data_IF_252265925938
#
_entry.id   IF_252265925938
#
_cell.length_a   1.000
_cell.length_b   1.000
_cell.length_c   1.000
_cell.angle_alpha   90.00
_cell.angle_beta   90.00
_cell.angle_gamma   90.00
#
_symmetry.space_group_name_H-M   'P 1'
#
loop_
_entity.id
_entity.type
_entity.pdbx_description
1 polymer ?
#
# COMPACT_ATOMS: atom_id res chain seq x y z
N UNK A 1 -81.14 -2.61 -49.98
CA UNK A 1 -81.06 -1.40 -50.80
C UNK A 1 -81.45 0.04 -49.86
N UNK A 2 -79.92 0.90 -50.35
CA UNK A 2 -79.94 2.17 -49.50
C UNK A 2 -80.39 2.23 -47.93
N UNK A 3 -79.49 3.12 -47.09
CA UNK A 3 -78.83 4.09 -47.18
C UNK A 3 -79.77 5.33 -45.99
N UNK A 4 -79.10 5.88 -44.96
CA UNK A 4 -77.88 6.30 -44.65
C UNK A 4 -78.25 7.49 -43.49
N UNK A 5 -77.02 7.53 -42.80
CA UNK A 5 -76.75 9.12 -41.91
C UNK A 5 -78.00 9.03 -40.63
N UNK A 6 -77.32 9.63 -39.89
CA UNK A 6 -76.29 10.45 -39.11
C UNK A 6 -76.18 10.33 -37.57
N UNK A 7 -75.03 10.30 -36.65
CA UNK A 7 -74.51 11.05 -35.80
C UNK A 7 -75.18 11.71 -34.37
N UNK A 8 -74.95 10.91 -33.27
CA UNK A 8 -74.32 11.88 -32.30
C UNK A 8 -73.57 10.99 -31.04
N UNK A 9 -72.15 11.65 -30.65
CA UNK A 9 -71.51 10.75 -29.83
C UNK A 9 -71.86 11.88 -28.52
N UNK A 10 -71.16 10.99 -27.86
CA UNK A 10 -70.20 11.21 -26.40
C UNK A 10 -70.13 9.85 -25.67
N UNK A 11 -68.99 9.40 -25.45
CA UNK A 11 -68.12 9.31 -24.28
C UNK A 11 -68.17 8.40 -22.91
N UNK A 12 -67.54 6.80 -23.81
CA UNK A 12 -66.24 6.38 -22.57
C UNK A 12 -66.60 6.09 -21.36
N UNK A 13 -66.80 5.20 -20.93
CA UNK A 13 -65.54 3.65 -20.48
C UNK A 13 -66.02 2.76 -19.89
N UNK A 14 -65.54 1.47 -20.31
CA UNK A 14 -65.59 0.22 -19.58
C UNK A 14 -64.95 0.41 -18.44
N UNK A 15 -65.63 -0.17 -17.30
CA UNK A 15 -64.92 -0.51 -16.25
C UNK A 15 -65.42 -2.16 -16.35
N UNK A 16 -63.75 -3.11 -16.86
CA UNK A 16 -63.81 -4.64 -16.50
C UNK A 16 -63.55 -4.59 -15.18
N UNK A 17 -63.98 -6.09 -14.66
CA UNK A 17 -63.06 -6.57 -13.77
C UNK A 17 -61.39 -6.37 -13.60
N UNK A 18 -60.86 -6.09 -11.98
CA UNK A 18 -59.74 -6.20 -12.03
C UNK A 18 -59.14 -6.26 -10.60
N UNK A 19 -59.51 -7.73 -10.17
CA UNK A 19 -58.70 -8.32 -9.21
C UNK A 19 -57.42 -7.41 -8.44
N UNK A 20 -57.36 -6.91 -7.87
CA UNK A 20 -56.17 -6.06 -6.98
C UNK A 20 -55.37 -7.05 -6.17
N UNK A 21 -54.34 -7.75 -6.97
CA UNK A 21 -53.29 -8.34 -6.22
C UNK A 21 -52.34 -7.42 -5.82
N UNK A 22 -52.70 -7.18 -4.32
CA UNK A 22 -51.78 -6.15 -3.38
C UNK A 22 -50.40 -6.99 -3.37
N UNK A 23 -49.21 -6.38 -4.05
CA UNK A 23 -48.03 -6.97 -3.80
C UNK A 23 -47.85 -6.58 -2.02
N UNK A 24 -47.35 -7.58 -2.00
CA UNK A 24 -46.98 -7.38 -0.25
C UNK A 24 -45.65 -7.06 -1.12
N UNK A 25 -44.99 -5.93 -0.74
CA UNK A 25 -43.49 -5.34 -0.78
C UNK A 25 -42.60 -6.49 0.33
N UNK A 26 -41.53 -7.35 -0.50
CA UNK A 26 -40.75 -8.01 0.12
C UNK A 26 -40.14 -7.42 1.74
N UNK A 27 -40.54 -7.74 2.36
CA UNK A 27 -39.66 -7.42 3.84
C UNK A 27 -38.29 -8.08 3.46
N UNK A 28 -37.44 -7.17 3.93
CA UNK A 28 -35.86 -7.02 4.10
C UNK A 28 -35.60 -8.06 5.63
N UNK A 29 -35.24 -9.91 5.19
CA UNK A 29 -35.03 -10.45 6.39
C UNK A 29 -34.14 -9.48 7.44
N UNK A 30 -34.76 -9.61 8.67
CA UNK A 30 -33.46 -9.37 9.58
C UNK A 30 -32.21 -10.03 9.31
N UNK A 31 -31.25 -9.44 8.61
CA UNK A 31 -29.47 -9.92 9.04
C UNK A 31 -29.60 -10.62 10.41
N UNK A 32 -29.66 -12.03 10.80
CA UNK A 32 -29.06 -12.42 12.20
C UNK A 32 -27.87 -11.79 12.76
N UNK A 33 -28.17 -10.87 14.17
CA UNK A 33 -26.59 -10.54 14.82
C UNK A 33 -25.41 -11.35 14.79
N UNK A 34 -26.38 -13.17 14.99
CA UNK A 34 -25.15 -13.62 14.72
C UNK A 34 -24.03 -14.54 13.64
N UNK A 35 -24.26 -13.58 12.22
CA UNK A 35 -23.53 -14.23 11.55
C UNK A 35 -22.29 -13.00 11.32
N UNK A 36 -23.26 -11.72 11.24
CA UNK A 36 -21.78 -10.76 11.76
C UNK A 36 -20.57 -10.65 12.45
N UNK A 37 -21.41 -11.89 13.83
CA UNK A 37 -20.30 -12.10 14.94
C UNK A 37 -19.75 -13.43 14.51
N UNK A 38 -19.88 -14.30 14.35
CA UNK A 38 -19.31 -14.99 13.79
C UNK A 38 -18.33 -14.72 12.85
N UNK A 39 -18.70 -13.92 11.38
CA UNK A 39 -17.56 -13.72 10.82
C UNK A 39 -16.41 -12.72 11.71
N UNK A 40 -16.88 -11.75 12.54
CA UNK A 40 -15.46 -11.08 13.12
C UNK A 40 -14.53 -12.30 13.90
N UNK A 41 -15.34 -13.34 14.47
CA UNK A 41 -14.78 -14.34 15.17
C UNK A 41 -13.95 -14.57 14.34
N UNK A 42 -14.28 -15.55 12.76
CA UNK A 42 -13.67 -15.57 12.03
C UNK A 42 -12.35 -15.03 11.48
N UNK A 43 -12.41 -13.70 11.38
CA UNK A 43 -12.22 -12.68 11.01
C UNK A 43 -10.61 -12.44 11.91
N UNK A 44 -10.65 -12.75 12.85
CA UNK A 44 -9.91 -12.33 14.44
C UNK A 44 -8.92 -13.63 14.55
N UNK A 45 -9.43 -14.74 13.85
CA UNK A 45 -8.33 -15.93 13.84
C UNK A 45 -6.46 -15.64 12.87
N UNK A 46 -7.17 -14.81 11.88
CA UNK A 46 -5.93 -14.36 10.79
C UNK A 46 -6.06 -13.16 11.19
N UNK A 47 -6.42 -11.95 11.37
CA UNK A 47 -6.14 -10.94 11.61
C UNK A 47 -5.88 -9.82 12.64
N UNK A 48 -5.17 -8.53 13.07
CA UNK A 48 -5.71 -7.92 14.05
C UNK A 48 -5.53 -6.27 13.45
N UNK A 49 -6.35 -5.75 14.58
CA UNK A 49 -6.50 -3.72 13.97
C UNK A 49 -5.05 -3.49 14.44
N UNK A 50 -4.57 -2.47 13.27
CA UNK A 50 -3.36 -1.98 13.80
C UNK A 50 -3.27 -1.57 15.24
N UNK A 51 -1.74 -1.34 15.50
CA UNK A 51 -1.53 -0.40 16.23
C UNK A 51 -1.16 1.05 16.19
N UNK A 52 -1.48 1.87 17.32
CA UNK A 52 -1.48 3.37 16.87
C UNK A 52 0.20 3.78 16.59
N UNK A 53 0.91 2.96 17.32
CA UNK A 53 2.45 2.63 16.56
C UNK A 53 2.83 1.63 16.61
N UNK A 54 3.98 1.34 15.64
CA UNK A 54 4.63 0.24 15.66
C UNK A 54 6.35 0.30 16.44
N UNK A 55 5.92 -0.04 17.73
CA UNK A 55 6.98 -0.07 18.45
C UNK A 55 8.41 -0.75 18.37
N UNK A 56 9.41 -0.39 18.16
CA UNK A 56 11.32 -1.03 17.85
C UNK A 56 11.77 -1.26 19.32
N UNK A 57 12.41 -1.89 20.19
CA UNK A 57 13.14 -1.80 21.67
C UNK A 57 14.57 -1.38 21.17
N UNK A 58 14.68 -1.54 20.08
CA UNK A 58 15.97 -1.11 19.29
C UNK A 58 16.40 -0.17 19.13
N UNK A 59 15.23 0.96 19.34
CA UNK A 59 15.20 2.61 18.35
C UNK A 59 13.99 3.14 19.30
N UNK A 60 14.24 3.27 20.16
CA UNK A 60 12.60 3.99 21.14
C UNK A 60 12.29 5.19 19.80
N UNK A 61 10.87 5.38 20.21
CA UNK A 61 10.26 6.25 19.38
C UNK A 61 10.16 7.39 19.91
N UNK A 62 10.68 8.60 19.91
CA UNK A 62 10.71 9.79 20.95
C UNK A 62 10.07 10.87 20.19
N UNK A 63 9.45 12.07 20.61
CA UNK A 63 8.91 13.11 19.69
C UNK A 63 10.28 13.96 18.83
N UNK A 64 11.76 13.93 19.50
CA UNK A 64 12.61 14.44 18.81
C UNK A 64 13.60 13.56 17.73
N UNK A 65 13.38 12.21 17.99
CA UNK A 65 13.58 11.39 16.57
C UNK A 65 12.73 11.52 15.29
N UNK A 66 11.24 11.42 15.94
CA UNK A 66 10.06 11.53 14.95
C UNK A 66 10.15 13.22 14.21
N UNK A 67 10.71 14.33 14.47
CA UNK A 67 10.37 15.13 14.03
C UNK A 67 11.83 15.44 13.21
N UNK A 68 12.89 14.94 13.36
CA UNK A 68 13.95 14.93 12.66
C UNK A 68 13.80 13.68 11.49
N UNK A 69 13.28 12.50 11.90
CA UNK A 69 12.94 11.80 10.82
C UNK A 69 11.67 12.15 9.83
N UNK A 70 10.77 13.20 9.96
CA UNK A 70 10.22 13.68 9.49
C UNK A 70 10.48 14.52 8.38
N UNK A 71 11.39 15.44 8.91
CA UNK A 71 12.58 16.64 8.18
C UNK A 71 13.84 15.80 7.43
N UNK A 72 13.92 14.54 7.38
CA UNK A 72 14.72 13.82 6.87
C UNK A 72 13.95 13.30 5.50
N UNK A 73 12.60 12.68 5.82
CA UNK A 73 11.51 12.43 4.80
C UNK A 73 11.77 12.99 3.66
N UNK A 74 11.47 14.39 4.26
CA UNK A 74 11.27 15.34 3.03
C UNK A 74 12.99 16.00 2.36
N UNK A 75 14.04 15.50 2.89
CA UNK A 75 15.42 16.45 2.98
C UNK A 75 15.71 15.95 1.44
N UNK A 76 15.45 17.31 0.44
CA UNK A 76 15.80 16.73 -1.09
C UNK A 76 17.70 16.55 -1.07
N UNK A 77 18.33 17.44 -0.12
CA UNK A 77 19.84 17.41 0.34
C UNK A 77 20.45 16.00 0.29
N UNK A 78 20.02 14.98 1.02
CA UNK A 78 19.98 13.32 0.97
C UNK A 78 20.15 13.52 -0.33
N UNK A 79 20.05 13.77 -1.63
CA UNK A 79 20.32 13.22 -2.51
C UNK A 79 21.51 14.01 -3.63
N UNK A 80 22.18 13.43 -3.94
CA UNK A 80 23.67 14.24 -5.24
C UNK A 80 22.80 15.05 -5.77
N UNK A 81 21.35 15.04 -6.31
CA UNK A 81 20.98 15.99 -7.26
C UNK A 81 20.45 17.08 -6.43
N UNK A 82 20.47 16.98 -5.25
CA UNK A 82 19.45 17.88 -4.18
C UNK A 82 17.96 18.07 -4.71
N UNK A 83 17.89 17.31 -5.38
CA UNK A 83 16.16 17.34 -5.93
C UNK A 83 15.06 15.58 -5.27
N UNK A 84 15.45 15.22 -4.76
CA UNK A 84 14.60 13.72 -4.64
C UNK A 84 14.97 13.31 -2.83
N UNK A 85 13.77 13.40 -2.54
CA UNK A 85 13.55 13.17 -1.13
C UNK A 85 12.62 11.47 -0.91
N UNK A 86 12.77 11.19 0.28
CA UNK A 86 11.95 9.60 0.15
C UNK A 86 10.76 9.83 0.00
N UNK A 87 10.16 11.63 -0.13
CA UNK A 87 8.95 12.19 -0.86
C UNK A 87 8.36 11.85 -1.80
N UNK A 88 9.54 11.79 -3.14
CA UNK A 88 9.27 11.86 -3.92
C UNK A 88 8.95 10.93 -4.85
N UNK A 89 9.49 9.45 -3.81
CA UNK A 89 9.02 8.17 -4.93
C UNK A 89 8.13 7.70 -3.88
N UNK A 90 7.57 7.97 -2.25
CA UNK A 90 6.80 7.96 -1.85
C UNK A 90 5.83 8.71 -1.37
N UNK A 91 5.48 9.44 -1.81
CA UNK A 91 4.59 10.55 -1.79
C UNK A 91 3.68 10.32 -0.76
N UNK A 92 3.64 11.05 0.73
CA UNK A 92 2.82 10.89 1.66
C UNK A 92 1.53 11.26 1.29
N UNK A 93 0.75 11.94 1.05
CA UNK A 93 -0.14 12.84 -0.19
C UNK A 93 -1.18 11.77 -0.43
N UNK A 94 -0.12 11.31 -1.17
CA UNK A 94 -0.82 9.98 -2.32
C UNK A 94 -0.67 8.51 -1.93
N UNK A 95 -0.62 8.42 -0.74
CA UNK A 95 -1.00 7.26 -0.08
C UNK A 95 0.39 6.51 0.12
N UNK A 96 1.72 7.22 -0.06
CA UNK A 96 2.84 6.64 0.21
C UNK A 96 3.61 6.03 -0.79
N UNK A 97 3.15 6.26 -2.13
CA UNK A 97 3.94 6.13 -3.49
C UNK A 97 3.50 7.49 -4.35
N UNK A 98 4.00 7.00 -5.30
CA UNK A 98 4.18 7.51 -6.49
C UNK A 98 3.32 7.27 -7.65
N UNK A 99 2.67 6.21 -7.46
CA UNK A 99 1.70 5.66 -8.48
C UNK A 99 2.17 5.71 -10.13
N UNK A 100 3.27 5.21 -10.38
CA UNK A 100 4.04 4.89 -11.37
C UNK A 100 4.48 3.61 -11.22
N UNK A 101 4.51 3.00 -12.78
CA UNK A 101 4.85 1.27 -12.89
C UNK A 101 6.35 0.75 -12.51
N UNK A 102 7.75 2.27 -12.34
CA UNK A 102 8.53 2.13 -11.88
C UNK A 102 8.95 3.29 -11.35
N UNK A 103 10.09 3.61 -10.01
CA UNK A 103 10.00 4.98 -9.41
C UNK A 103 10.74 5.57 -10.36
N UNK A 104 11.33 7.04 -10.72
CA UNK A 104 11.89 7.80 -11.26
C UNK A 104 12.97 8.50 -10.56
N UNK A 105 14.52 8.24 -10.28
CA UNK A 105 15.50 8.73 -9.19
C UNK A 105 16.29 9.50 -10.38
N UNK A 106 18.03 9.59 -9.78
CA UNK A 106 18.57 10.18 -10.19
C UNK A 106 18.93 10.30 -12.12
N UNK A 107 19.16 11.35 -12.45
CA UNK A 107 19.34 11.37 -13.78
C UNK A 107 18.58 11.19 -14.61
N UNK A 108 17.04 10.90 -14.40
CA UNK A 108 16.34 10.64 -14.73
C UNK A 108 15.92 8.34 -14.97
N UNK A 109 17.05 8.10 -13.83
CA UNK A 109 16.91 6.76 -14.27
C UNK A 109 15.66 6.07 -13.76
N UNK A 110 14.93 5.05 -14.42
CA UNK A 110 14.05 4.29 -14.00
C UNK A 110 14.21 3.26 -13.23
N UNK A 111 13.42 2.63 -12.05
CA UNK A 111 14.17 1.90 -11.18
C UNK A 111 13.57 0.76 -11.98
N UNK A 112 14.19 -0.54 -11.66
CA UNK A 112 13.32 -2.02 -11.40
C UNK A 112 12.16 -2.45 -10.95
N UNK A 113 11.55 -1.77 -10.24
CA UNK A 113 10.57 -1.98 -9.08
C UNK A 113 9.43 -0.86 -8.68
N UNK A 114 8.46 -1.56 -8.84
CA UNK A 114 7.14 -0.77 -7.92
C UNK A 114 8.00 0.04 -7.08
N UNK A 115 7.32 1.03 -6.02
CA UNK A 115 7.70 1.34 -4.99
C UNK A 115 6.68 1.29 -4.06
N UNK A 116 6.61 0.30 -3.06
CA UNK A 116 5.77 -0.01 -2.28
C UNK A 116 5.65 0.82 -1.04
N UNK A 117 4.38 1.08 -0.72
CA UNK A 117 3.81 2.39 0.26
C UNK A 117 4.74 2.25 1.53
N UNK A 118 4.97 3.36 1.75
CA UNK A 118 5.52 3.33 3.39
C UNK A 118 4.81 3.34 4.52
N UNK A 119 3.02 3.44 4.40
CA UNK A 119 2.57 3.65 5.35
C UNK A 119 2.48 2.16 5.70
N UNK A 120 2.11 1.41 6.87
CA UNK A 120 2.46 0.35 7.63
C UNK A 120 3.35 -0.46 7.36
N UNK A 121 4.48 0.29 6.59
CA UNK A 121 5.53 -0.79 6.10
C UNK A 121 6.32 -1.17 7.44
N UNK A 122 5.98 -0.54 8.72
CA UNK A 122 6.88 -0.95 9.98
C UNK A 122 6.59 -2.28 10.54
N UNK A 123 5.65 -2.68 9.90
CA UNK A 123 4.99 -3.99 10.80
C UNK A 123 5.37 -5.13 9.43
N UNK A 124 6.46 -4.91 8.92
CA UNK A 124 6.74 -6.05 7.54
C UNK A 124 7.44 -7.04 8.47
N UNK A 125 7.59 -8.20 8.35
CA UNK A 125 8.67 -9.24 8.88
C UNK A 125 10.42 -8.64 8.16
N UNK A 126 9.98 -7.99 6.74
CA UNK A 126 11.41 -7.41 6.15
C UNK A 126 10.99 -6.86 5.23
N UNK A 127 12.04 -5.80 4.60
CA UNK A 127 11.38 -4.25 3.80
C UNK A 127 11.68 -4.66 2.55
N UNK A 128 11.34 -4.17 1.71
CA UNK A 128 11.36 -4.51 0.05
C UNK A 128 11.02 -5.52 -0.22
N UNK A 129 10.38 -5.79 -1.71
CA UNK A 129 10.15 -6.93 -2.83
C UNK A 129 10.85 -7.99 -2.14
N UNK A 130 11.80 -7.89 -2.05
CA UNK A 130 12.51 -9.42 -1.95
C UNK A 130 13.36 -9.32 -0.40
N UNK A 131 12.90 -8.92 0.71
CA UNK A 131 13.15 -8.65 2.40
C UNK A 131 14.63 -8.92 2.33
N UNK A 132 15.38 -7.88 1.73
CA UNK A 132 16.60 -7.66 1.59
C UNK A 132 17.58 -6.63 2.64
N UNK A 133 16.46 -6.23 3.58
CA UNK A 133 16.72 -5.38 4.84
C UNK A 133 15.47 -5.45 6.06
N UNK A 134 16.26 -5.26 6.81
CA UNK A 134 15.46 -6.10 8.39
C UNK A 134 13.95 -5.55 8.64
N UNK A 135 14.40 -4.32 8.82
CA UNK A 135 13.55 -3.40 9.22
C UNK A 135 13.38 -1.98 8.66
N UNK A 136 12.61 -1.33 8.75
CA UNK A 136 12.44 0.25 8.23
C UNK A 136 13.99 0.87 8.38
N UNK A 137 14.81 1.09 9.47
CA UNK A 137 15.64 1.83 9.74
C UNK A 137 16.75 1.37 8.99
N UNK A 138 16.78 -0.07 8.78
CA UNK A 138 17.76 -0.15 7.58
C UNK A 138 17.44 0.11 6.25
N UNK A 139 16.01 -0.17 6.18
CA UNK A 139 15.81 -0.12 4.44
C UNK A 139 15.50 1.74 3.91
N UNK A 140 15.74 2.63 5.15
CA UNK A 140 16.15 4.32 4.81
C UNK A 140 17.19 4.22 4.56
N UNK A 141 18.44 3.83 4.65
CA UNK A 141 19.70 3.67 4.38
C UNK A 141 20.09 3.67 2.84
N UNK A 142 19.27 2.37 2.08
CA UNK A 142 19.56 2.01 0.77
C UNK A 142 19.35 3.07 -0.09
N UNK A 143 18.35 3.77 -0.28
CA UNK A 143 17.78 4.35 -1.13
C UNK A 143 19.09 5.85 -1.20
N UNK A 144 19.49 6.41 -0.42
CA UNK A 144 20.45 7.29 -0.39
C UNK A 144 21.69 7.22 -1.25
N UNK A 145 22.06 6.09 -1.03
CA UNK A 145 23.29 5.50 -2.06
C UNK A 145 23.24 4.88 -3.30
N UNK A 146 21.59 4.54 -3.50
CA UNK A 146 21.57 3.82 -4.57
C UNK A 146 21.76 4.51 -6.27
N UNK A 147 22.73 4.56 -6.67
CA UNK A 147 23.20 5.30 -7.98
C UNK A 147 21.66 5.67 -8.89
N UNK A 148 20.68 4.85 -9.11
CA UNK A 148 19.60 5.04 -9.66
C UNK A 148 17.82 6.03 -9.19
N UNK A 149 18.39 5.82 -7.43
CA UNK A 149 17.28 6.95 -6.72
C UNK A 149 18.13 8.13 -6.03
N UNK A 150 18.46 7.93 -4.93
CA UNK A 150 19.17 9.20 -4.52
C UNK A 150 20.64 9.56 -4.70
N UNK A 151 21.39 8.37 -4.98
CA UNK A 151 22.41 8.54 -5.48
C UNK A 151 24.20 9.37 -5.05
N UNK A 152 23.83 9.06 -3.92
CA UNK A 152 25.22 9.94 -2.73
C UNK A 152 26.30 9.05 -2.51
N UNK A 153 27.38 9.34 -3.02
CA UNK A 153 28.38 8.87 -3.86
C UNK A 153 28.98 7.65 -2.32
N UNK A 154 28.42 8.24 -1.17
CA UNK A 154 29.44 7.17 0.24
C UNK A 154 28.67 7.81 1.49
N UNK A 155 28.13 7.32 2.39
CA UNK A 155 28.11 7.90 3.67
C UNK A 155 28.55 9.01 4.15
N UNK A 156 29.79 9.23 3.96
CA UNK A 156 30.65 10.38 4.40
C UNK A 156 30.40 11.31 3.45
N UNK A 157 29.93 11.93 2.83
CA UNK A 157 29.68 12.75 1.82
C UNK A 157 28.16 13.14 2.61
N UNK A 158 26.85 12.30 3.04
CA UNK A 158 25.77 12.29 3.57
C UNK A 158 26.27 13.32 4.93
N UNK A 159 27.06 12.48 5.27
CA UNK A 159 27.23 12.76 6.64
C UNK A 159 28.13 14.37 6.72
N UNK A 160 28.99 14.79 5.66
CA UNK A 160 29.20 16.01 5.56
C UNK A 160 28.64 16.94 4.77
N UNK A 161 27.72 16.33 4.17
CA UNK A 161 26.72 17.91 4.21
C UNK A 161 25.45 17.84 5.37
N UNK A 162 25.17 17.23 5.95
CA UNK A 162 24.51 17.35 7.00
C UNK A 162 24.60 18.41 8.00
N UNK A 163 26.40 17.87 8.60
CA UNK A 163 27.26 18.36 9.60
C UNK A 163 27.48 19.89 9.02
N UNK A 164 27.39 20.21 7.61
CA UNK A 164 27.46 21.69 7.28
C UNK A 164 26.02 22.44 7.64
N UNK A 165 25.47 22.03 7.59
CA UNK A 165 24.15 22.83 8.32
C UNK A 165 24.18 22.88 9.70
N UNK A 166 23.87 23.99 10.73
CA UNK A 166 24.19 23.68 12.08
C UNK A 166 23.19 23.06 12.80
N UNK A 167 21.73 23.33 12.06
CA UNK A 167 20.07 22.96 12.91
C UNK A 167 20.54 21.14 12.43
N UNK A 168 21.10 21.31 11.72
CA UNK A 168 20.80 19.62 11.60
C UNK A 168 22.00 18.86 12.67
N UNK A 169 23.10 19.68 13.03
CA UNK A 169 23.98 18.87 14.27
C UNK A 169 23.09 19.25 15.93
N UNK A 170 22.39 19.80 15.99
CA UNK A 170 21.17 20.59 16.80
C UNK A 170 20.35 19.77 16.96
N UNK A 171 19.61 19.38 16.07
CA UNK A 171 18.74 17.97 15.65
C UNK A 171 18.93 16.99 15.86
N UNK A 172 20.38 16.15 15.53
CA UNK A 172 20.95 15.04 16.17
C UNK A 172 21.24 14.72 17.23
N UNK A 173 21.75 15.93 17.54
CA UNK A 173 21.99 16.03 19.25
C UNK A 173 20.77 15.60 20.35
N UNK A 174 19.83 16.47 19.89
CA UNK A 174 18.62 16.48 20.30
C UNK A 174 17.69 14.94 20.27
N UNK A 175 17.93 14.48 19.37
CA UNK A 175 17.26 13.23 18.65
C UNK A 175 17.71 11.76 19.73
N UNK A 176 19.45 12.17 19.71
CA UNK A 176 20.93 10.98 20.43
C UNK A 176 21.11 11.34 21.27
N UNK A 177 20.91 11.87 22.59
CA UNK A 177 21.52 12.15 23.46
C UNK A 177 22.36 11.53 24.44
N UNK A 178 22.21 10.24 24.06
CA UNK A 178 23.12 9.71 25.16
C UNK A 178 24.39 8.90 23.77
N UNK A 179 24.26 9.91 22.94
CA UNK A 179 25.13 8.69 21.94
C UNK A 179 26.77 9.77 21.49
N UNK A 180 27.62 9.30 21.77
CA UNK A 180 29.10 10.17 21.23
C UNK A 180 29.21 10.81 20.33
N UNK A 181 28.69 10.16 19.81
CA UNK A 181 28.61 10.69 17.91
C UNK A 181 27.15 10.67 17.24
N UNK A 182 25.85 11.95 17.45
CA UNK A 182 24.59 11.96 17.11
C UNK A 182 24.27 11.94 16.02
N UNK A 183 25.15 12.83 15.31
CA UNK A 183 25.04 12.72 13.81
C UNK A 183 26.05 11.41 12.89
N UNK A 184 25.52 10.59 12.59
CA UNK A 184 26.15 9.52 12.08
C UNK A 184 25.37 8.90 10.98
N UNK A 185 25.84 7.65 10.20
CA UNK A 185 24.36 7.52 8.93
C UNK A 185 23.78 6.67 9.36
N UNK A 186 23.79 5.89 10.51
CA UNK A 186 22.77 5.07 11.38
C UNK A 186 21.76 5.68 11.75
N UNK A 187 22.33 6.60 12.70
CA UNK A 187 20.99 7.69 13.04
C UNK A 187 19.90 8.23 12.08
N UNK A 188 20.64 8.29 10.94
CA UNK A 188 19.17 8.86 9.89
C UNK A 188 18.72 7.81 9.65
N UNK A 189 18.89 6.82 9.57
CA UNK A 189 17.78 5.34 9.04
C UNK A 189 17.33 5.32 10.74
N UNK A 190 17.71 4.99 11.60
CA UNK A 190 16.76 5.57 13.20
C UNK A 190 15.80 6.44 13.37
N UNK A 191 16.60 7.56 13.06
CA UNK A 191 15.38 8.78 12.73
C UNK A 191 14.07 8.64 11.73
N UNK A 192 14.85 8.32 10.64
CA UNK A 192 13.44 8.25 9.44
C UNK A 192 12.63 6.85 10.06
N UNK A 193 13.39 5.93 10.50
CA UNK A 193 12.26 4.68 10.65
C UNK A 193 11.67 5.44 12.05
N UNK A 194 11.83 6.06 12.97
CA UNK A 194 11.07 6.74 13.87
C UNK A 194 9.62 7.23 13.35
N UNK A 195 10.00 7.92 12.58
CA UNK A 195 8.90 8.37 11.44
C UNK A 195 8.25 7.98 11.16
N UNK A 196 8.67 6.84 10.22
CA UNK A 196 8.06 5.86 9.37
C UNK A 196 6.54 4.57 10.14
N UNK A 197 7.62 4.77 11.75
CA UNK A 197 6.84 3.85 12.41
C UNK A 197 5.56 4.48 13.40
N UNK A 198 5.07 5.67 12.88
CA UNK A 198 4.17 6.33 13.07
C UNK A 198 2.58 6.29 11.97
N UNK A 199 3.73 5.79 10.92
CA UNK A 199 2.85 5.79 9.34
C UNK A 199 2.00 4.97 9.18
N UNK A 200 0.82 4.52 10.14
CA UNK A 200 -0.44 4.21 10.83
C UNK A 200 -1.69 4.27 10.06
N UNK A 201 -2.32 3.87 9.45
CA UNK A 201 -3.58 3.88 8.84
C UNK A 201 -4.35 3.01 8.82
N UNK A 202 -5.64 3.32 10.48
CA UNK A 202 -5.99 2.55 10.73
C UNK A 202 -7.47 2.44 9.55
N UNK A 203 -8.24 1.78 9.31
CA UNK A 203 -9.25 1.85 8.37
C UNK A 203 -10.57 1.19 8.77
N UNK A 204 -11.57 1.06 7.99
CA UNK A 204 -13.24 0.22 8.38
C UNK A 204 -12.41 -0.96 9.11
N UNK A 205 -12.02 -1.68 8.72
CA UNK A 205 -11.66 -2.96 8.37
C UNK A 205 -11.36 -2.85 9.97
N UNK A 206 -10.02 -2.26 10.70
CA UNK A 206 -9.79 -1.71 11.71
C UNK A 206 -11.46 -2.13 12.78
N UNK A 207 -11.68 -1.23 13.04
CA UNK A 207 -12.89 -0.93 13.55
C UNK A 207 -13.99 -2.19 13.97
N UNK A 208 -14.08 -2.78 12.49
CA UNK A 208 -14.79 -4.28 12.14
C UNK A 208 -14.35 -5.02 13.55
N UNK A 209 -12.88 -5.50 13.10
CA UNK A 209 -11.84 -5.73 13.94
C UNK A 209 -12.10 -5.67 15.33
N UNK A 210 -12.26 -4.55 15.69
CA UNK A 210 -12.79 -4.10 17.52
C UNK A 210 -14.11 -4.10 17.80
N UNK A 211 -14.69 -4.82 16.84
CA UNK A 211 -16.22 -5.08 17.31
C UNK A 211 -17.17 -4.31 16.91
N UNK A 212 -16.74 -3.31 15.89
CA UNK A 212 -18.05 -2.68 15.39
C UNK A 212 -18.06 -2.83 14.13
N UNK A 213 -19.28 -4.32 13.87
CA UNK A 213 -19.40 -5.43 12.71
C UNK A 213 -20.16 -4.39 12.42
N UNK A 214 -20.63 -3.33 12.19
CA UNK A 214 -21.72 -2.27 11.15
C UNK A 214 -20.52 -1.25 10.09
N UNK A 215 -18.83 -1.02 10.49
CA UNK A 215 -18.27 -0.96 10.20
C UNK A 215 -17.80 -1.16 8.51
N UNK A 216 -18.06 -2.29 8.65
CA UNK A 216 -18.46 -3.33 7.36
C UNK A 216 -20.00 -3.11 6.35
N UNK A 217 -19.86 -2.80 5.27
CA UNK A 217 -21.39 -3.16 4.24
C UNK A 217 -21.12 -4.57 3.91
N UNK A 218 -22.39 -4.90 3.81
CA UNK A 218 -23.17 -6.08 3.17
C UNK A 218 -21.94 -6.70 2.44
N UNK A 219 -21.55 -6.07 1.57
CA UNK A 219 -20.87 -6.34 0.11
C UNK A 219 -19.45 -6.91 0.63
N UNK A 220 -18.66 -5.71 1.53
CA UNK A 220 -17.65 -5.89 1.91
C UNK A 220 -17.38 -7.15 2.98
N UNK A 221 -18.29 -7.71 4.13
CA UNK A 221 -18.68 -8.62 4.83
C UNK A 221 -18.16 -10.09 3.82
N UNK A 222 -19.08 -10.21 2.68
CA UNK A 222 -19.28 -11.35 1.84
C UNK A 222 -17.38 -11.46 1.02
N UNK A 223 -17.45 -10.29 0.73
CA UNK A 223 -15.47 -9.93 0.12
C UNK A 223 -14.69 -10.66 1.20
N UNK A 224 -14.40 -10.42 2.45
CA UNK A 224 -13.75 -11.01 3.58
C UNK A 224 -14.36 -12.36 3.74
N UNK A 225 -15.61 -12.84 4.17
CA UNK A 225 -15.73 -14.32 4.25
C UNK A 225 -14.80 -14.84 2.76
N UNK A 226 -15.10 -14.29 1.44
CA UNK A 226 -14.68 -15.45 0.49
C UNK A 226 -12.66 -15.09 0.15
N UNK A 227 -12.76 -13.95 0.87
CA UNK A 227 -11.23 -13.84 0.76
C UNK A 227 -10.46 -15.19 1.83
N UNK A 228 -10.90 -15.03 2.99
CA UNK A 228 -11.02 -16.31 4.20
C UNK A 228 -11.17 -17.87 2.92
N UNK A 229 -12.27 -17.93 2.65
CA UNK A 229 -12.76 -19.20 2.20
C UNK A 229 -11.38 -19.80 1.14
N UNK A 230 -11.63 -18.84 0.42
CA UNK A 230 -10.65 -19.44 -1.13
C UNK A 230 -9.08 -19.29 -0.95
N UNK A 231 -8.50 -18.62 0.19
CA UNK A 231 -7.22 -19.38 1.03
C UNK A 231 -6.38 -18.01 0.68
N UNK A 232 -6.86 -16.99 0.58
CA UNK A 232 -6.00 -15.70 0.54
C UNK A 232 -4.97 -15.25 1.54
N UNK A 233 -5.64 -15.74 2.88
CA UNK A 233 -5.09 -15.62 4.41
C UNK A 233 -4.11 -16.15 4.25
N UNK A 234 -3.45 -17.41 3.39
CA UNK A 234 -2.60 -18.37 3.73
C UNK A 234 -1.35 -17.71 3.64
N UNK A 235 -1.08 -16.14 2.59
CA UNK A 235 -0.20 -15.03 2.39
C UNK A 235 -0.39 -13.66 2.86
N UNK A 236 -1.70 -13.50 2.84
CA UNK A 236 -2.34 -11.83 3.58
C UNK A 236 -2.85 -12.19 4.45
N UNK A 237 -2.23 -12.44 5.92
CA UNK A 237 -2.91 -12.40 7.30
C UNK A 237 -2.11 -11.24 7.87
N UNK A 238 -2.08 -11.05 9.43
CA UNK A 238 -1.63 -10.59 10.35
C UNK A 238 -2.38 -8.70 10.35
N UNK A 239 -1.68 -7.78 11.01
CA UNK A 239 -1.61 -6.54 10.77
C UNK A 239 -2.09 -5.82 9.73
N UNK A 240 -1.08 -6.07 9.10
CA UNK A 240 -0.69 -5.76 7.60
C UNK A 240 -1.31 -6.44 7.17
N UNK A 241 -2.67 -7.60 6.82
CA UNK A 241 -2.51 -8.28 5.94
C UNK A 241 -1.76 -8.82 4.76
N UNK A 242 -0.46 -9.28 5.23
CA UNK A 242 0.80 -9.17 4.21
C UNK A 242 2.04 -8.95 4.83
N UNK A 243 3.01 -9.19 4.63
CA UNK A 243 4.01 -8.37 4.70
C UNK A 243 5.36 -9.57 5.73
N UNK A 244 4.38 -10.77 6.06
CA UNK A 244 5.01 -11.36 7.14
C UNK A 244 5.55 -12.65 6.64
N UNK A 245 5.73 -12.85 5.89
CA UNK A 245 6.21 -14.23 4.87
C UNK A 245 6.57 -14.35 3.24
N UNK A 246 7.73 -14.85 2.95
CA UNK A 246 7.82 -14.98 1.84
C UNK A 246 7.47 -15.99 1.11
N UNK A 247 6.50 -15.18 -0.30
CA UNK A 247 5.96 -16.69 -1.37
C UNK A 247 6.66 -16.91 -3.11
N UNK A 248 6.41 -17.87 -3.42
CA UNK A 248 6.67 -17.92 -5.05
C UNK A 248 5.46 -17.40 -5.73
N UNK A 249 5.57 -16.25 -6.50
CA UNK A 249 4.89 -15.52 -7.50
C UNK A 249 4.76 -16.73 -8.39
N UNK A 250 3.58 -17.06 -8.75
CA UNK A 250 3.08 -18.01 -10.05
C UNK A 250 3.19 -19.26 -8.84
N UNK A 251 2.55 -19.95 -7.75
CA UNK A 251 2.87 -21.72 -7.36
C UNK A 251 2.15 -22.12 -8.30
N UNK A 252 0.91 -21.85 -9.00
CA UNK A 252 0.35 -22.48 -10.31
C UNK A 252 0.69 -22.20 -11.70
N UNK A 253 0.77 -20.89 -11.84
CA UNK A 253 0.91 -20.72 -12.72
C UNK A 253 2.26 -19.19 -13.24
N UNK A 254 3.03 -19.37 -13.78
CA UNK A 254 4.14 -18.57 -13.85
C UNK A 254 3.38 -17.12 -13.82
N UNK A 255 4.16 -16.18 -12.55
CA UNK A 255 3.63 -14.77 -13.20
C UNK A 255 3.68 -14.12 -14.09
N UNK A 256 4.91 -14.16 -15.12
CA UNK A 256 5.57 -13.63 -16.17
C UNK A 256 3.98 -13.60 -17.57
N UNK A 257 3.59 -15.19 -17.46
CA UNK A 257 2.42 -15.33 -18.25
C UNK A 257 1.64 -14.66 -18.09
N UNK A 258 0.60 -14.74 -16.84
CA UNK A 258 0.00 -13.93 -16.17
C UNK A 258 -0.26 -12.21 -16.28
N UNK A 259 0.61 -12.04 -16.15
CA UNK A 259 1.26 -10.57 -16.65
C UNK A 259 1.40 -9.91 -18.04
N UNK A 260 1.71 -11.29 -18.79
CA UNK A 260 1.97 -10.80 -20.27
C UNK A 260 0.69 -10.21 -20.88
N UNK A 261 -0.47 -10.39 -21.09
CA UNK A 261 -1.54 -9.57 -21.05
C UNK A 261 -1.37 -7.90 -21.48
N UNK A 262 -0.24 -7.43 -20.32
CA UNK A 262 -0.70 -6.59 -20.12
C UNK A 262 0.96 -5.69 -20.65
N UNK A 263 1.62 -6.32 -21.26
CA UNK A 263 2.70 -5.81 -22.29
C UNK A 263 2.19 -4.88 -23.53
N UNK A 264 2.72 -3.79 -23.83
CA UNK A 264 2.17 -2.85 -24.53
C UNK A 264 3.19 -2.47 -25.08
N UNK A 265 2.84 -1.48 -26.29
CA UNK A 265 3.75 -1.59 -27.94
C UNK A 265 4.72 -0.67 -26.73
N UNK A 266 4.86 0.20 -25.73
CA UNK A 266 5.66 1.09 -25.52
C UNK A 266 6.24 0.39 -24.15
N UNK A 267 6.26 -0.83 -24.02
CA UNK A 267 6.50 -1.48 -22.85
C UNK A 267 6.54 -3.08 -23.58
N UNK A 268 7.43 -2.83 -24.61
CA UNK A 268 7.57 -4.33 -25.30
C UNK A 268 7.93 -5.55 -24.46
N UNK A 269 8.82 -5.34 -23.45
CA UNK A 269 9.41 -6.42 -22.54
C UNK A 269 9.04 -6.74 -21.13
N UNK A 270 8.87 -7.54 -20.68
CA UNK A 270 8.46 -7.77 -19.04
C UNK A 270 10.15 -8.23 -18.57
N UNK A 271 11.28 -7.28 -18.21
CA UNK A 271 11.92 -8.31 -17.23
C UNK A 271 11.36 -9.14 -15.73
N UNK A 272 11.93 -10.55 -16.04
CA UNK A 272 11.73 -11.75 -14.62
C UNK A 272 12.54 -11.28 -14.20
N UNK A 273 12.33 -10.94 -13.40
CA UNK A 273 12.25 -10.54 -11.77
C UNK A 273 12.46 -11.95 -10.85
N UNK A 274 13.56 -12.12 -10.75
CA UNK A 274 14.14 -13.07 -9.91
C UNK A 274 14.04 -13.05 -8.32
N UNK A 275 13.39 -11.92 -8.08
CA UNK A 275 13.30 -11.95 -6.48
C UNK A 275 14.18 -12.18 -5.47
N UNK A 276 14.03 -12.54 -4.71
CA UNK A 276 14.73 -13.11 -2.84
C UNK A 276 15.95 -13.59 -3.80
N UNK A 277 15.97 -14.29 -4.85
CA UNK A 277 17.10 -14.89 -5.41
C UNK A 277 18.24 -13.91 -5.78
N UNK A 278 17.91 -12.95 -5.59
CA UNK A 278 18.85 -11.59 -5.97
C UNK A 278 19.41 -11.96 -5.23
N UNK A 279 18.89 -11.94 -3.61
CA UNK A 279 19.81 -11.34 -2.26
C UNK A 279 20.43 -13.02 -1.57
N UNK A 280 19.21 -14.11 -1.88
CA UNK A 280 20.19 -15.69 -0.87
C UNK A 280 20.53 -15.89 -2.43
N UNK A 281 21.15 -16.12 -3.38
CA UNK A 281 21.36 -16.65 -4.54
C UNK A 281 21.09 -18.43 -4.27
N UNK A 282 20.42 -18.65 -3.67
CA UNK A 282 19.51 -19.92 -3.61
C UNK A 282 18.48 -20.52 -4.86
N UNK A 283 18.46 -21.48 -5.35
CA UNK A 283 17.27 -21.70 -6.31
C UNK A 283 15.84 -21.95 -5.83
N UNK A 284 15.90 -22.30 -5.28
CA UNK A 284 14.72 -22.62 -4.30
C UNK A 284 13.79 -20.93 -4.26
N UNK A 285 14.91 -19.67 -3.73
CA UNK A 285 14.07 -18.25 -3.92
C UNK A 285 14.06 -17.50 -5.09
N UNK A 286 14.17 -18.38 -5.82
CA UNK A 286 13.95 -18.05 -7.16
C UNK A 286 12.17 -17.81 -7.33
N UNK A 287 11.76 -16.44 -8.06
CA UNK A 287 10.68 -15.68 -8.26
C UNK A 287 9.79 -16.00 -6.67
N UNK A 288 10.24 -16.18 -5.66
CA UNK A 288 10.04 -15.68 -4.26
C UNK A 288 9.57 -14.37 -3.53
N UNK A 289 8.71 -13.92 -3.88
CA UNK A 289 8.77 -11.92 -2.93
C UNK A 289 8.29 -12.39 -1.59
N UNK A 290 8.36 -11.03 -0.83
CA UNK A 290 7.75 -10.77 0.45
C UNK A 290 6.25 -10.71 -0.19
N UNK A 291 5.37 -11.27 0.62
CA UNK A 291 3.89 -10.87 0.36
C UNK A 291 3.89 -9.43 0.68
N UNK A 292 3.12 -8.63 -0.15
CA UNK A 292 2.75 -7.32 -0.28
C UNK A 292 1.67 -7.34 1.11
N UNK A 293 2.10 -5.95 1.90
CA UNK A 293 0.67 -5.51 2.60
C UNK A 293 -0.31 -5.61 2.19
N UNK A 294 -1.73 -5.61 1.97
CA UNK A 294 -2.99 -5.02 1.68
C UNK A 294 -3.57 -3.86 1.78
N UNK A 295 -3.21 -3.52 3.05
CA UNK A 295 -3.27 -1.98 3.53
C UNK A 295 -3.27 -1.23 2.45
N UNK A 296 -4.38 -0.45 2.05
CA UNK A 296 -4.46 1.43 1.45
C UNK A 296 -4.16 0.42 -0.45
N UNK A 297 -4.43 -1.03 -0.40
CA UNK A 297 -4.34 -1.38 -1.39
C UNK A 297 -5.13 -0.37 -3.03
N UNK A 298 -6.55 -0.20 -2.70
CA UNK A 298 -7.26 0.81 -3.42
C UNK A 298 -6.53 2.36 -3.66
N UNK A 299 -5.29 2.61 -3.54
CA UNK A 299 -5.00 3.84 -3.79
C UNK A 299 -3.32 3.78 -3.87
N UNK A 300 -2.68 2.00 -3.87
CA UNK A 300 -1.56 2.07 -3.88
C UNK A 300 -1.20 1.26 -5.77
N UNK A 301 -2.18 1.33 -6.63
CA UNK A 301 -1.58 0.88 -7.52
C UNK A 301 -0.47 1.96 -9.21
N UNK A 302 -0.18 1.17 -9.90
CA UNK A 302 -0.17 -0.05 -10.46
C UNK A 302 0.24 -1.04 -9.34
N UNK A 303 -0.19 -2.59 -9.75
CA UNK A 303 0.54 -3.50 -9.14
C UNK A 303 1.26 -4.60 -9.11
N UNK A 304 1.66 -5.28 -8.49
CA UNK A 304 2.87 -6.66 -8.02
C UNK A 304 4.27 -6.01 -8.06
N UNK A 305 5.45 -6.34 -8.31
CA UNK A 305 6.61 -5.89 -8.04
C UNK A 305 7.31 -5.25 -9.29
N UNK A 306 6.58 -5.15 -10.52
CA UNK A 306 6.83 -4.58 -11.36
C UNK A 306 5.70 -3.28 -11.93
N UNK A 307 4.95 -3.18 -11.31
CA UNK A 307 3.84 -2.10 -12.11
C UNK A 307 3.04 -2.43 -13.00
N UNK A 308 2.86 -3.21 -13.69
CA UNK A 308 2.73 -4.23 -14.82
C UNK A 308 0.86 -3.74 -14.59
N UNK A 309 0.02 -4.09 -14.14
CA UNK A 309 -1.35 -4.16 -13.57
C UNK A 309 -2.01 -3.17 -12.83
N UNK A 310 -2.81 -2.40 -13.92
CA UNK A 310 -3.34 -1.16 -12.96
C UNK A 310 -4.74 -1.43 -12.31
N UNK A 311 -5.42 -2.41 -12.65
CA UNK A 311 -6.72 -2.84 -12.36
C UNK A 311 -6.84 -3.58 -11.23
N UNK A 312 -7.27 -3.24 -10.37
CA UNK A 312 -7.48 -4.18 -9.13
C UNK A 312 -8.02 -5.27 -9.01
N UNK A 313 -9.22 -5.59 -9.99
CA UNK A 313 -9.83 -6.29 -10.33
C UNK A 313 -9.09 -7.49 -10.69
N UNK A 314 -8.48 -6.60 -12.06
CA UNK A 314 -6.87 -8.11 -12.99
C UNK A 314 -6.24 -8.52 -11.49
N UNK A 315 -5.55 -7.45 -10.73
CA UNK A 315 -4.70 -8.32 -9.69
C UNK A 315 -5.29 -9.29 -9.00
N UNK A 316 -6.91 -9.46 -8.21
CA UNK A 316 -7.59 -9.86 -7.63
C UNK A 316 -7.42 -11.52 -8.68
N UNK A 317 -8.05 -11.16 -9.81
CA UNK A 317 -7.66 -12.55 -10.81
C UNK A 317 -6.26 -13.03 -10.79
N UNK A 318 -5.60 -12.21 -11.47
CA UNK A 318 -4.03 -13.06 -11.73
C UNK A 318 -3.85 -13.52 -10.40
N UNK A 319 -3.76 -13.21 -8.94
CA UNK A 319 -3.65 -13.54 -7.94
C UNK A 319 -4.34 -15.57 -7.30
N UNK A 320 -5.34 -14.92 -8.10
CA UNK A 320 -6.67 -16.37 -7.41
C UNK A 320 -5.81 -17.42 -8.92
N UNK A 321 -5.47 -17.25 -9.97
CA UNK A 321 -5.03 -18.20 -11.13
C UNK A 321 -3.52 -18.50 -10.72
N UNK A 322 -2.69 -17.69 -10.13
CA UNK A 322 -1.20 -17.76 -9.95
C UNK A 322 -1.16 -18.15 -8.38
N UNK A 323 -1.80 -17.82 -7.44
CA UNK A 323 -1.51 -18.46 -6.26
C UNK A 323 -2.68 -19.82 -5.50
N UNK A 324 -3.42 -19.63 -6.40
CA UNK A 324 -4.67 -20.66 -5.84
C UNK A 324 -5.16 -21.55 -6.94
N UNK A 325 -4.48 -21.42 -8.15
CA UNK A 325 -5.15 -22.06 -9.46
C UNK A 325 -6.75 -22.40 -9.96
N UNK A 326 -7.06 -21.10 -8.79
CA UNK A 326 -8.67 -20.84 -9.19
C UNK A 326 -8.93 -20.03 -10.34
N UNK A 327 -9.87 -19.93 -10.91
CA UNK A 327 -10.61 -18.59 -11.78
C UNK A 327 -11.92 -17.80 -10.96
N UNK A 328 -11.58 -16.63 -10.87
CA UNK A 328 -12.79 -16.45 -9.94
C UNK A 328 -13.67 -15.89 -10.96
N UNK A 329 -15.42 -15.66 -10.60
CA UNK A 329 -16.06 -15.35 -11.15
C UNK A 329 -16.22 -13.56 -11.45
N UNK A 330 -16.94 -13.01 -12.14
CA UNK A 330 -16.96 -11.38 -11.54
C UNK A 330 -17.80 -10.96 -10.53
N UNK A 331 -18.59 -11.75 -10.39
CA UNK A 331 -19.03 -11.24 -8.46
C UNK A 331 -17.95 -11.74 -7.43
N UNK A 332 -17.47 -12.87 -7.41
CA UNK A 332 -16.68 -13.17 -6.37
C UNK A 332 -15.37 -12.06 -6.60
N UNK A 333 -14.98 -12.14 -7.70
CA UNK A 333 -13.70 -10.62 -7.84
C UNK A 333 -14.58 -9.32 -6.86
N UNK A 334 -15.94 -8.88 -7.26
CA UNK A 334 -16.22 -7.16 -7.27
C UNK A 334 -16.28 -8.01 -5.58
N UNK A 335 -16.83 -8.82 -4.85
CA UNK A 335 -16.75 -9.11 -3.54
C UNK A 335 -15.00 -9.20 -2.78
N UNK A 336 -14.61 -9.67 -3.33
CA UNK A 336 -12.88 -9.76 -2.92
C UNK A 336 -12.53 -8.00 -2.71
N UNK A 337 -12.58 -7.24 -3.79
CA UNK A 337 -12.36 -6.15 -4.58
C UNK A 337 -13.12 -5.10 -3.50
N UNK A 338 -14.45 -5.08 -3.14
CA UNK A 338 -15.09 -4.65 -2.15
C UNK A 338 -14.57 -4.83 -0.27
N UNK A 339 -13.98 -5.68 -0.13
CA UNK A 339 -13.69 -5.83 1.03
C UNK A 339 -11.96 -5.30 0.83
N UNK A 340 -11.37 -5.26 0.20
CA UNK A 340 -10.21 -4.84 -0.46
C UNK A 340 -10.09 -3.18 0.00
N UNK A 341 -10.86 -2.53 -0.77
CA UNK A 341 -11.52 -1.05 -0.40
C UNK A 341 -11.71 -0.66 1.06
N UNK A 342 -12.26 -1.29 1.77
CA UNK A 342 -11.91 -1.33 3.03
C UNK A 342 -10.99 -1.00 4.16
N UNK A 343 -9.68 -1.86 3.19
CA UNK A 343 -8.39 -1.61 3.95
C UNK A 343 -8.18 -0.14 3.52
N UNK A 344 -8.31 0.65 3.11
CA UNK A 344 -8.20 1.84 2.91
C UNK A 344 -8.34 2.78 4.12
N UNK A 345 -6.76 3.04 4.89
CA UNK A 345 -7.11 3.90 6.27
C UNK A 345 -6.81 5.66 6.31
N UNK A 346 -7.18 5.81 7.18
CA UNK A 346 -7.21 7.59 7.06
C UNK A 346 -5.32 8.02 7.09
N UNK A 347 -5.09 8.73 6.29
CA UNK A 347 -3.70 9.23 6.41
C UNK A 347 -3.70 10.16 7.78
N UNK A 348 -2.34 9.69 8.17
CA UNK A 348 -2.61 10.41 9.77
C UNK A 348 -1.96 12.04 9.31
N UNK A 349 -2.73 12.69 10.16
CA UNK A 349 -2.47 14.36 9.86
C UNK A 349 -0.99 14.54 10.05
N UNK A 350 -0.13 14.03 10.82
CA UNK A 350 1.11 14.99 11.14
C UNK A 350 1.92 14.22 9.72
N UNK A 351 1.55 13.33 8.80
CA UNK A 351 2.49 12.76 8.03
C UNK A 351 2.04 13.58 6.43
N UNK A 352 0.89 14.87 6.99
CA UNK A 352 0.79 15.63 5.80
C UNK A 352 1.04 16.91 5.91
N UNK A 353 2.17 17.53 7.29
CA UNK A 353 2.66 18.22 7.57
C UNK A 353 4.03 18.32 7.10
N UNK A 354 4.45 19.49 6.12
CA UNK A 354 5.97 19.22 5.39
C UNK A 354 6.25 20.30 6.35
N UNK A 355 7.92 19.96 6.06
CA UNK A 355 8.93 20.69 7.43
C UNK A 355 9.37 21.56 6.82
N UNK A 356 9.78 22.97 7.69
CA UNK A 356 10.47 23.93 7.41
C UNK A 356 11.60 23.73 7.34
N UNK A 357 12.23 23.51 6.14
CA UNK A 357 13.91 22.63 6.19
C UNK A 357 14.79 23.63 6.99
N UNK A 358 16.08 23.64 7.11
CA UNK A 358 17.19 24.13 7.65
C UNK A 358 17.82 25.07 6.01
N UNK A 359 18.18 25.78 6.38
CA UNK A 359 19.05 26.90 5.02
C UNK A 359 20.11 26.16 5.10
N UNK A 360 20.89 25.93 3.36
CA UNK A 360 22.18 25.47 3.12
C UNK A 360 23.22 26.87 3.95
N UNK A 361 24.55 26.65 4.42
CA UNK A 361 25.45 27.14 4.32
C UNK A 361 26.09 27.71 3.17
N UNK A 362 26.96 28.49 3.38
CA UNK A 362 28.57 28.56 2.44
C UNK A 362 29.06 27.31 2.10
N UNK A 363 29.37 26.30 3.48
CA UNK A 363 30.12 24.80 3.16
C UNK A 363 29.20 24.06 2.96
N UNK A 364 27.75 24.02 2.28
CA UNK A 364 27.03 23.04 2.16
C UNK A 364 27.54 22.48 0.95
N UNK A 365 27.87 21.34 0.21
CA UNK A 365 28.16 20.80 -0.98
C UNK A 365 26.94 21.11 -2.21
N UNK A 366 27.34 22.14 -3.24
CA UNK A 366 26.20 22.38 -4.35
C UNK A 366 25.36 21.09 -5.14
N UNK A 367 24.53 20.86 -5.15
CA UNK A 367 23.46 20.04 -5.70
C UNK A 367 24.69 19.57 -7.40
N UNK A 368 24.61 17.89 -7.68
CA UNK A 368 24.92 17.56 -9.03
C UNK A 368 24.09 17.30 -9.63
N UNK A 369 23.17 17.86 -10.50
CA UNK A 369 22.04 17.12 -11.32
C UNK A 369 22.35 15.96 -12.26
N UNK A 370 23.78 15.89 -12.64
CA UNK A 370 23.98 15.42 -13.85
C UNK A 370 25.21 13.76 -12.88
#
# INVERSE_FOLDING_TARGET
>A
MKRLLLSAVVGAFVVGAGVYAQSKGKAQAPQPKDEDAQLLEQARQFFQPLPTVVENPQNSITKEKVELGRTLYYEPRLSKSGLISCNTCHNLATYGVDNLPTSIGHGWAIGPRNAPTVYNAALHTAQFWDGRAKDVEEQALGPILNPIEMAMPSEKEVIERLRSIPEYVEMFKKAFPNDKEPLRYENIGKAIGAFERTLTTPSRFDEFLKGNTKALTAEEKKGLKLFIEVGCVACHSGPAVGGNAFFKFGQFVDYWRATAPYVTLDKPTIPVDLGRFGVTKKEEDMFVFKSPSLRNIEKTYPYFHDGSVWSLEDAVKIMAETQLGRKLTEEETRYIVAFLRSLTGQIPKHALEVPVLPASTDKTPRPQVR
#
